data_IF_566098495366
#
_entry.id   IF_566098495366
#
_cell.length_a   1.000
_cell.length_b   1.000
_cell.length_c   1.000
_cell.angle_alpha   90.00
_cell.angle_beta   90.00
_cell.angle_gamma   90.00
#
_symmetry.space_group_name_H-M   'P 1'
#
loop_
_entity.id
_entity.type
_entity.pdbx_description
1 polymer ?
#
# COMPACT_ATOMS: atom_id res chain seq x y z
N UNK A 1 11.37 -0.66 15.09
CA UNK A 1 12.10 0.17 14.25
C UNK A 1 12.07 0.20 12.87
N UNK A 2 12.54 -0.67 12.36
CA UNK A 2 12.86 -1.52 10.98
C UNK A 2 11.57 -1.35 10.20
N UNK A 3 10.32 -0.79 10.77
CA UNK A 3 8.72 -0.84 9.74
C UNK A 3 9.45 0.48 9.28
N UNK A 4 10.06 1.94 9.70
CA UNK A 4 10.29 2.84 9.73
C UNK A 4 11.33 2.87 8.15
N UNK A 5 11.53 1.71 7.85
CA UNK A 5 12.67 2.32 5.92
C UNK A 5 11.25 0.83 5.19
N UNK A 6 11.04 1.48 3.84
CA UNK A 6 9.57 1.26 3.36
C UNK A 6 11.00 -0.68 2.73
N UNK A 7 11.77 -0.64 2.60
CA UNK A 7 12.90 -1.70 2.44
C UNK A 7 13.52 -2.67 3.55
N UNK A 8 13.09 -2.59 4.64
CA UNK A 8 13.72 -3.27 5.65
C UNK A 8 14.06 -4.59 5.47
N UNK A 9 14.95 -5.06 5.43
CA UNK A 9 14.84 -6.67 5.62
C UNK A 9 14.73 -7.32 7.01
N UNK A 10 14.09 -7.82 7.43
CA UNK A 10 13.56 -8.90 8.70
C UNK A 10 14.80 -9.22 9.72
N UNK A 11 14.78 -9.08 10.90
CA UNK A 11 15.88 -8.81 11.73
C UNK A 11 15.81 -9.89 12.53
N UNK A 12 17.05 -10.05 13.89
CA UNK A 12 16.21 -11.05 15.04
C UNK A 12 15.96 -10.16 16.01
N UNK A 13 15.81 -8.65 15.74
CA UNK A 13 15.10 -8.16 16.92
C UNK A 13 13.32 -8.36 17.51
N UNK A 14 13.24 -8.72 18.78
CA UNK A 14 12.12 -9.42 19.01
C UNK A 14 11.10 -7.93 19.46
N UNK A 15 9.82 -8.67 19.04
CA UNK A 15 8.74 -7.65 19.32
C UNK A 15 8.08 -7.07 20.45
N UNK A 16 8.28 -6.07 20.72
CA UNK A 16 7.68 -4.87 21.84
C UNK A 16 6.56 -4.27 22.20
N UNK A 17 5.59 -4.43 23.13
CA UNK A 17 4.43 -4.02 23.00
C UNK A 17 4.23 -2.42 22.39
N UNK A 18 3.30 -1.83 21.64
CA UNK A 18 3.16 -1.06 20.76
C UNK A 18 3.94 -1.15 19.51
N UNK A 19 4.75 -2.06 19.25
CA UNK A 19 5.39 -2.25 17.70
C UNK A 19 4.57 -2.29 16.62
N UNK A 20 4.71 -1.71 15.77
CA UNK A 20 3.59 -1.22 13.92
C UNK A 20 4.88 -2.32 13.40
N UNK A 21 3.93 -3.66 12.87
CA UNK A 21 4.86 -4.65 12.23
C UNK A 21 3.59 -4.67 10.82
N UNK A 22 4.75 -4.05 9.78
CA UNK A 22 4.35 -4.25 8.36
C UNK A 22 4.65 -5.81 7.93
N UNK A 23 3.49 -6.35 7.42
CA UNK A 23 3.74 -7.71 6.52
C UNK A 23 3.36 -7.62 5.25
N UNK A 24 4.38 -8.00 4.37
CA UNK A 24 4.79 -7.95 3.49
C UNK A 24 4.56 -9.63 2.63
N UNK A 25 3.87 -9.80 1.77
CA UNK A 25 3.29 -11.06 1.85
C UNK A 25 3.11 -11.62 0.52
N UNK A 26 3.48 -12.05 -0.49
CA UNK A 26 3.38 -12.82 -1.76
C UNK A 26 3.81 -13.75 -1.94
N UNK A 27 2.93 -14.41 -2.59
CA UNK A 27 3.68 -16.10 -3.72
C UNK A 27 3.19 -16.31 -5.04
N UNK A 28 3.63 -17.62 -5.35
CA UNK A 28 3.72 -17.56 -6.95
C UNK A 28 3.04 -18.91 -7.30
N UNK A 29 1.85 -18.83 -7.93
CA UNK A 29 0.82 -19.76 -8.15
C UNK A 29 0.86 -19.77 -10.02
N UNK A 30 0.86 -20.96 -10.40
CA UNK A 30 0.79 -21.05 -11.35
C UNK A 30 1.51 -20.09 -12.77
N UNK A 31 2.92 -19.75 -12.04
CA UNK A 31 3.60 -18.74 -12.76
C UNK A 31 3.40 -17.26 -12.19
N UNK A 32 2.23 -16.90 -11.54
CA UNK A 32 1.77 -15.17 -11.24
C UNK A 32 1.92 -15.87 -9.84
N UNK A 33 2.73 -13.85 -9.58
CA UNK A 33 2.82 -13.09 -8.60
C UNK A 33 1.53 -12.86 -8.02
N UNK A 34 1.49 -12.99 -6.33
CA UNK A 34 0.40 -11.93 -5.93
C UNK A 34 1.10 -10.88 -4.84
N UNK A 35 0.75 -10.29 -4.38
CA UNK A 35 1.30 -9.52 -3.44
C UNK A 35 0.23 -8.35 -2.34
N UNK A 36 0.80 -8.24 -1.65
CA UNK A 36 -0.49 -7.87 0.12
C UNK A 36 0.65 -7.24 1.12
N UNK A 37 0.56 -6.41 1.29
CA UNK A 37 0.72 -5.58 2.68
C UNK A 37 -0.16 -5.09 3.40
N UNK A 38 -0.61 -5.80 4.64
CA UNK A 38 -0.81 -5.34 5.51
C UNK A 38 0.01 -4.93 7.45
N UNK A 39 -0.69 -4.05 8.10
CA UNK A 39 0.16 -2.96 9.27
C UNK A 39 -0.63 -3.96 10.31
N UNK A 40 0.05 -4.49 11.30
CA UNK A 40 -0.63 -4.81 12.63
C UNK A 40 0.29 -4.12 13.75
N UNK A 41 -0.54 -4.23 15.07
CA UNK A 41 -0.23 -3.44 16.01
C UNK A 41 0.29 -4.91 17.15
N UNK A 42 1.62 -5.09 17.92
CA UNK A 42 1.41 -5.84 18.82
C UNK A 42 1.75 -5.49 20.02
N UNK A 43 0.31 -6.23 21.01
CA UNK A 43 -0.64 -5.71 21.88
C UNK A 43 -0.94 -4.20 21.92
N UNK A 44 -0.69 -3.09 21.78
CA UNK A 44 -1.20 -2.19 21.85
C UNK A 44 -0.82 -1.26 20.51
N UNK A 45 -1.62 0.08 20.09
CA UNK A 45 -1.29 0.99 19.71
C UNK A 45 -1.77 2.23 19.76
N UNK A 46 -0.15 3.28 20.19
CA UNK A 46 -0.33 5.07 20.02
C UNK A 46 -1.24 5.07 19.37
N UNK A 47 -1.85 6.49 19.80
CA UNK A 47 -2.77 7.45 19.59
C UNK A 47 -2.62 8.13 17.81
N UNK A 48 -0.64 8.47 17.65
CA UNK A 48 -0.36 8.33 16.86
C UNK A 48 -0.21 7.65 15.56
N UNK A 49 -0.05 6.23 15.65
CA UNK A 49 0.18 5.41 15.10
C UNK A 49 -1.64 4.77 14.47
N UNK A 50 -2.33 4.79 15.36
CA UNK A 50 -4.00 4.93 15.16
C UNK A 50 -4.11 5.86 13.73
N UNK A 51 -3.87 7.02 14.07
CA UNK A 51 -4.05 8.28 13.14
C UNK A 51 -3.35 8.01 11.85
N UNK A 52 -1.79 8.00 11.80
CA UNK A 52 -1.24 7.38 10.48
C UNK A 52 -1.68 5.84 10.05
N UNK A 53 -2.44 5.41 10.88
CA UNK A 53 -2.92 3.92 9.94
C UNK A 53 -3.98 4.32 9.44
N UNK A 54 -4.89 4.94 9.85
CA UNK A 54 -5.81 5.54 9.04
C UNK A 54 -5.90 6.45 8.31
N UNK A 55 -5.15 7.17 7.94
CA UNK A 55 -4.53 8.40 7.09
C UNK A 55 -3.90 7.36 5.84
N UNK A 56 -2.99 6.68 5.76
CA UNK A 56 -2.76 5.61 4.41
C UNK A 56 -4.07 4.52 4.36
N UNK A 57 -4.54 4.01 5.12
CA UNK A 57 -6.38 3.30 5.08
C UNK A 57 -7.03 4.15 4.06
N UNK A 58 -7.11 5.72 4.35
CA UNK A 58 -8.16 6.36 4.03
C UNK A 58 -7.52 6.77 2.34
N UNK A 59 -6.20 7.02 2.32
CA UNK A 59 -5.22 6.97 1.07
C UNK A 59 -5.39 5.99 -0.13
N UNK A 60 -5.16 4.63 0.46
CA UNK A 60 -5.59 3.40 0.02
C UNK A 60 -6.78 3.30 -0.86
N UNK A 61 -7.73 3.68 0.08
CA UNK A 61 -9.64 3.28 -0.33
C UNK A 61 -9.40 4.55 -1.52
N UNK A 62 -9.13 5.47 -1.27
CA UNK A 62 -9.13 6.74 -2.25
C UNK A 62 -8.99 6.13 -3.82
N UNK A 63 -7.35 5.93 -3.38
CA UNK A 63 -6.39 5.48 -4.48
C UNK A 63 -7.43 4.44 -5.31
N UNK A 64 -7.80 3.60 -4.90
CA UNK A 64 -8.42 2.29 -5.50
C UNK A 64 -9.73 2.76 -6.06
N UNK A 65 -10.40 4.21 -5.20
CA UNK A 65 -11.80 4.41 -6.09
C UNK A 65 -11.83 4.89 -7.21
N UNK A 66 -10.27 5.73 -7.63
CA UNK A 66 -10.24 5.59 -8.73
C UNK A 66 -10.45 4.87 -9.89
N UNK A 67 -9.74 4.08 -9.64
CA UNK A 67 -9.31 2.86 -10.88
C UNK A 67 -10.72 2.33 -11.39
N UNK A 68 -10.30 2.84 -12.58
CA UNK A 68 -11.31 2.53 -13.85
C UNK A 68 -10.83 2.55 -15.06
N UNK A 69 -11.32 2.20 -16.22
CA UNK A 69 -10.75 2.05 -17.54
C UNK A 69 -11.30 3.56 -17.87
N UNK A 70 -9.67 3.91 -18.60
CA UNK A 70 -9.73 5.49 -19.26
C UNK A 70 -8.96 6.80 -17.91
N UNK A 71 -9.09 5.78 -17.00
CA UNK A 71 -7.98 6.83 -15.92
C UNK A 71 -6.39 6.41 -16.36
N UNK A 72 -5.76 7.64 -15.99
CA UNK A 72 -4.33 7.61 -15.98
C UNK A 72 -3.49 7.18 -14.53
N UNK A 73 -2.76 6.41 -14.96
CA UNK A 73 -1.87 6.11 -13.32
C UNK A 73 -1.62 7.37 -12.18
N UNK A 74 -1.18 8.39 -13.00
CA UNK A 74 -0.95 9.51 -12.18
C UNK A 74 -1.74 9.97 -11.61
N UNK A 75 -3.02 9.78 -12.29
CA UNK A 75 -4.54 10.68 -11.08
C UNK A 75 -4.60 9.17 -9.87
N UNK A 76 -4.21 7.83 -10.12
CA UNK A 76 -4.47 7.44 -8.79
C UNK A 76 -3.46 7.35 -7.84
N UNK A 77 -2.26 7.74 -8.25
CA UNK A 77 -1.12 7.93 -6.99
C UNK A 77 -1.46 9.78 -6.77
N UNK A 78 -1.68 10.49 -7.45
CA UNK A 78 -2.03 11.82 -6.88
C UNK A 78 -3.22 11.57 -6.12
N UNK A 79 -4.59 11.00 -6.03
CA UNK A 79 -5.38 10.67 -4.70
C UNK A 79 -4.92 10.45 -3.76
N UNK A 80 -3.51 9.09 -3.53
CA UNK A 80 -3.53 8.84 -2.22
C UNK A 80 -2.52 10.00 -2.38
N UNK A 81 -1.50 10.41 -2.23
CA UNK A 81 -0.73 11.55 -2.41
C UNK A 81 -0.90 12.65 -1.68
N UNK A 82 -2.14 13.68 -2.41
CA UNK A 82 -2.44 14.69 -2.02
C UNK A 82 -3.44 14.68 -0.61
N UNK A 83 -4.13 13.44 -0.52
CA UNK A 83 -4.63 13.22 0.93
C UNK A 83 -3.94 13.36 2.05
N UNK A 84 -2.28 12.32 1.81
CA UNK A 84 -1.19 12.25 2.89
C UNK A 84 -0.64 13.45 2.89
N UNK A 85 -0.60 13.97 1.72
CA UNK A 85 0.05 15.64 2.29
C UNK A 85 -0.83 16.78 2.59
N UNK A 86 -2.37 16.59 2.13
CA UNK A 86 -2.78 17.36 3.25
C UNK A 86 -3.21 17.15 4.60
N UNK A 87 -3.11 15.66 5.24
CA UNK A 87 -2.55 15.41 6.50
C UNK A 87 -1.59 15.65 7.24
N UNK A 88 -0.80 16.38 6.52
CA UNK A 88 0.70 16.85 6.70
C UNK A 88 1.75 15.62 7.06
N UNK A 89 1.67 14.15 6.23
CA UNK A 89 2.70 13.08 6.22
C UNK A 89 3.05 13.68 4.40
N UNK A 90 2.97 14.41 3.65
CA UNK A 90 3.84 14.25 2.27
C UNK A 90 5.01 13.82 2.14
N UNK A 91 5.69 14.50 2.88
CA UNK A 91 7.33 13.79 2.79
C UNK A 91 7.55 12.94 3.39
N UNK A 92 6.37 11.76 4.12
CA UNK A 92 7.04 10.46 4.68
C UNK A 92 6.37 9.40 3.91
N UNK A 93 5.98 10.05 2.40
CA UNK A 93 5.29 9.09 1.71
C UNK A 93 6.00 8.96 0.79
N UNK A 94 7.66 8.22 0.58
CA UNK A 94 8.48 8.57 0.10
C UNK A 94 8.66 7.62 -1.63
N UNK A 95 8.20 6.88 -1.49
CA UNK A 95 8.03 5.58 -3.05
C UNK A 95 6.60 6.29 -3.85
N UNK A 96 6.55 5.52 -4.78
CA UNK A 96 5.28 5.09 -6.14
C UNK A 96 4.35 4.74 -4.90
N UNK A 97 3.23 4.87 -5.49
CA UNK A 97 1.54 4.29 -5.25
C UNK A 97 1.73 2.70 -5.34
N UNK A 98 2.38 2.31 -6.37
CA UNK A 98 2.44 0.95 -7.08
C UNK A 98 2.94 0.97 -8.02
N UNK A 99 2.63 -0.81 -8.60
CA UNK A 99 3.78 -1.48 -9.20
C UNK A 99 2.48 -2.45 -10.53
N UNK A 100 2.77 -2.75 -11.91
CA UNK A 100 2.29 -3.86 -12.55
C UNK A 100 3.05 -5.05 -11.82
N UNK A 101 2.06 -6.10 -11.63
CA UNK A 101 2.63 -7.80 -12.01
C UNK A 101 1.71 -8.44 -12.10
N UNK A 102 2.27 -9.69 -12.38
CA UNK A 102 2.05 -10.49 -13.70
C UNK A 102 2.95 -12.10 -13.18
N UNK A 103 3.52 -12.32 -14.05
CA UNK A 103 4.69 -13.01 -14.03
C UNK A 103 5.95 -13.13 -12.81
N UNK A 104 6.01 -11.44 -12.81
CA UNK A 104 7.05 -10.53 -12.10
C UNK A 104 5.90 -10.18 -11.20
N UNK A 105 7.21 -9.95 -9.65
CA UNK A 105 6.26 -9.22 -8.64
C UNK A 105 6.17 -7.60 -9.65
N UNK A 106 7.27 -7.28 -10.00
CA UNK A 106 7.64 -6.04 -10.66
C UNK A 106 7.81 -6.20 -12.25
N UNK A 107 6.32 -6.24 -12.72
CA UNK A 107 6.45 -6.44 -14.12
C UNK A 107 6.29 -4.63 -14.35
N UNK A 108 6.50 -4.79 -16.07
CA UNK A 108 6.53 -3.21 -16.44
C UNK A 108 4.96 -2.48 -16.53
N UNK A 109 5.29 -1.05 -15.58
CA UNK A 109 4.67 -0.46 -15.30
C UNK A 109 4.47 0.09 -14.21
N UNK A 110 4.05 0.95 -13.48
CA UNK A 110 4.15 1.67 -12.20
C UNK A 110 3.10 2.73 -11.83
N UNK A 111 2.62 2.71 -10.73
CA UNK A 111 1.48 3.89 -10.05
C UNK A 111 2.11 4.96 -9.25
N UNK A 112 2.66 5.81 -10.29
CA UNK A 112 3.36 7.19 -10.08
C UNK A 112 2.60 8.16 -10.43
N UNK A 113 3.55 9.94 -9.81
CA UNK A 113 3.01 10.76 -10.48
C UNK A 113 3.21 11.45 -11.65
N UNK A 114 4.17 10.19 -12.02
CA UNK A 114 4.67 11.05 -13.58
C UNK A 114 4.22 10.07 -14.96
N UNK A 115 3.66 8.81 -14.76
CA UNK A 115 3.13 7.87 -15.34
C UNK A 115 1.56 8.35 -15.93
N UNK A 116 2.13 8.62 -17.50
CA UNK A 116 0.41 9.33 -17.96
C UNK A 116 -0.54 8.05 -18.19
N UNK A 117 0.19 7.36 -18.43
CA UNK A 117 -0.12 5.95 -19.78
C UNK A 117 -2.25 5.68 -18.83
N UNK A 118 -3.06 5.23 -20.00
CA UNK A 118 -4.09 5.22 -19.23
C UNK A 118 -4.47 3.55 -19.14
N UNK A 119 -5.58 3.43 -18.02
CA UNK A 119 -5.63 2.26 -17.73
C UNK A 119 -6.28 1.53 -18.56
N UNK A 120 -6.48 0.36 -18.56
CA UNK A 120 -7.30 -0.94 -19.50
C UNK A 120 -8.07 -1.89 -18.98
N UNK A 121 -8.84 -2.54 -19.21
CA UNK A 121 -9.33 -3.81 -18.96
C UNK A 121 -7.86 -4.88 -19.03
N UNK A 122 -8.00 -5.38 -18.08
CA UNK A 122 -7.14 -6.52 -18.04
C UNK A 122 -5.97 -6.36 -17.31
N UNK A 123 -5.74 -5.09 -17.09
CA UNK A 123 -4.51 -4.66 -16.25
C UNK A 123 -4.54 -4.85 -14.74
N UNK A 124 -3.46 -5.52 -14.04
CA UNK A 124 -3.46 -5.76 -12.69
C UNK A 124 -2.33 -4.98 -12.37
N UNK A 125 -2.10 -4.47 -10.94
CA UNK A 125 -1.17 -3.76 -10.55
C UNK A 125 -1.71 -3.43 -9.09
N UNK A 126 -0.49 -3.18 -8.06
CA UNK A 126 -0.71 -2.94 -6.59
C UNK A 126 -0.69 -1.59 -6.12
N UNK A 127 -2.03 -1.08 -5.34
CA UNK A 127 -2.13 0.03 -4.89
C UNK A 127 -1.71 -0.14 -3.12
N UNK A 128 -0.57 0.66 -2.53
CA UNK A 128 -0.13 0.44 -1.82
C UNK A 128 0.50 1.49 -0.89
N UNK A 129 -0.29 2.70 -0.68
CA UNK A 129 0.07 3.83 -0.42
C UNK A 129 1.02 3.41 1.46
N UNK A 130 2.07 3.85 1.47
CA UNK A 130 2.79 4.29 2.92
C UNK A 130 3.36 5.66 3.73
N UNK A 131 3.15 5.31 4.75
CA UNK A 131 3.55 6.46 5.66
C UNK A 131 4.77 5.71 6.40
N UNK A 132 6.26 6.85 6.37
CA UNK A 132 6.98 5.93 7.25
C UNK A 132 8.07 7.22 7.55
N UNK A 133 7.64 6.91 9.50
CA UNK A 133 8.60 8.36 10.30
C UNK A 133 9.50 7.76 10.72
N UNK A 134 10.95 8.36 10.48
CA UNK A 134 12.53 7.95 10.38
C UNK A 134 12.59 7.89 11.68
N UNK A 135 12.85 6.65 12.29
CA UNK A 135 13.17 6.69 14.04
C UNK A 135 11.76 5.84 14.78
N UNK A 136 10.69 5.62 14.00
CA UNK A 136 9.10 5.73 15.41
C UNK A 136 8.70 4.88 14.53
N UNK A 137 8.03 4.63 12.94
CA UNK A 137 7.51 3.33 12.82
C UNK A 137 6.88 3.71 11.20
N UNK A 138 6.97 2.43 10.68
CA UNK A 138 6.09 3.09 9.33
C UNK A 138 4.32 2.09 9.31
N UNK A 139 3.96 2.33 8.64
CA UNK A 139 2.94 2.18 7.84
C UNK A 139 2.41 1.91 6.42
N UNK A 140 2.30 0.70 5.99
CA UNK A 140 1.61 0.37 4.41
C UNK A 140 0.40 -0.34 4.70
N UNK A 141 -0.30 -0.52 3.24
CA UNK A 141 -1.96 -0.97 3.17
C UNK A 141 -1.42 -1.18 2.00
N UNK A 142 -1.63 -2.69 1.41
CA UNK A 142 -1.77 -2.80 -0.17
C UNK A 142 -2.74 -3.81 -0.35
N UNK A 143 -3.52 -3.45 -1.59
CA UNK A 143 -4.19 -4.80 -1.98
C UNK A 143 -3.84 -5.07 -4.08
N UNK A 144 -3.80 -5.54 -4.68
CA UNK A 144 -4.01 -6.16 -5.91
C UNK A 144 -5.46 -5.61 -6.53
N UNK A 145 -5.64 -4.81 -7.61
CA UNK A 145 -6.68 -4.25 -8.09
C UNK A 145 -6.44 -4.90 -9.75
N UNK A 146 -7.77 -5.78 -10.00
CA UNK A 146 -8.03 -5.42 -11.30
C UNK A 146 -8.79 -4.58 -11.70
N UNK A 147 -8.53 -4.26 -13.02
CA UNK A 147 -9.46 -3.06 -14.04
C UNK A 147 -9.97 -3.86 -14.92
N UNK A 148 -11.47 -3.95 -14.49
CA UNK A 148 -12.69 -4.44 -15.31
C UNK A 148 -12.70 -3.51 -16.68
N UNK A 149 -14.15 -4.18 -16.79
CA UNK A 149 -14.51 -3.58 -18.31
C UNK A 149 -15.36 -1.95 -18.10
N UNK A 150 -15.72 -1.66 -16.83
CA UNK A 150 -16.14 -0.61 -16.27
C UNK A 150 -15.99 0.18 -14.92
N UNK A 151 -14.94 -1.05 -14.21
CA UNK A 151 -14.48 -0.33 -12.79
C UNK A 151 -12.89 -1.03 -12.28
N UNK A 152 -13.52 -1.50 -11.32
CA UNK A 152 -11.81 -2.27 -11.40
C UNK A 152 -13.24 -3.57 -9.93
N UNK A 153 -12.09 -4.76 -9.74
CA UNK A 153 -12.02 -5.62 -8.40
C UNK A 153 -11.02 -5.96 -7.58
N UNK A 154 -11.15 -5.77 -6.11
CA UNK A 154 -10.10 -5.92 -5.53
C UNK A 154 -9.80 -7.44 -5.52
N UNK A 155 -8.44 -8.05 -5.69
CA UNK A 155 -8.36 -9.17 -5.88
C UNK A 155 -7.55 -9.87 -4.43
N UNK A 156 -7.03 -9.08 -3.32
CA UNK A 156 -6.75 -9.02 -1.79
C UNK A 156 -8.27 -9.32 -1.00
N UNK A 157 -8.65 -10.36 -0.56
CA UNK A 157 -9.55 -10.29 0.35
C UNK A 157 -9.64 -10.04 1.78
N UNK A 158 -8.47 -10.17 2.53
CA UNK A 158 -8.02 -10.25 3.74
C UNK A 158 -8.15 -8.33 4.21
N UNK A 159 -9.19 -8.78 5.44
CA UNK A 159 -8.89 -7.36 6.00
C UNK A 159 -8.23 -6.12 6.13
N UNK A 160 -8.41 -5.34 6.02
CA UNK A 160 -7.28 -4.17 6.06
C UNK A 160 -7.80 -3.05 7.06
N UNK A 161 -8.42 -3.04 7.75
CA UNK A 161 -8.85 -2.78 9.09
C UNK A 161 -7.62 -2.36 10.07
N UNK A 162 -7.68 -1.60 11.24
CA UNK A 162 -6.60 -1.56 11.94
C UNK A 162 -7.23 -2.97 13.27
N UNK A 163 -5.90 -3.87 13.17
CA UNK A 163 -5.75 -4.86 13.83
C UNK A 163 -4.52 -4.30 14.89
N UNK A 164 -5.26 -5.43 16.31
CA UNK A 164 -4.13 -5.05 17.45
C UNK A 164 -3.76 -6.79 17.73
N UNK A 165 -2.66 -7.21 17.32
CA UNK A 165 -2.27 -8.56 17.68
C UNK A 165 -1.84 -9.02 19.41
N UNK A 166 -2.13 -10.12 20.10
CA UNK A 166 -1.86 -10.23 21.22
C UNK A 166 -0.20 -11.24 21.30
#
# INVERSE_FOLDING_TARGET
ANGADPHAHCGSAKLKEGDCVILDIGCIKDNYCSDMTRTVFYKSASEKAKEVFNIVLEANKRAIAMVKPGVRFCDIDNAAREYITEKGYGKYFTHRTGHSIGIETHDMGDVSSINTDILKPGMIFSVEPGIYLPGEFGVRIEDLVLVTEDGHELLNKYNKELNIIK
#
